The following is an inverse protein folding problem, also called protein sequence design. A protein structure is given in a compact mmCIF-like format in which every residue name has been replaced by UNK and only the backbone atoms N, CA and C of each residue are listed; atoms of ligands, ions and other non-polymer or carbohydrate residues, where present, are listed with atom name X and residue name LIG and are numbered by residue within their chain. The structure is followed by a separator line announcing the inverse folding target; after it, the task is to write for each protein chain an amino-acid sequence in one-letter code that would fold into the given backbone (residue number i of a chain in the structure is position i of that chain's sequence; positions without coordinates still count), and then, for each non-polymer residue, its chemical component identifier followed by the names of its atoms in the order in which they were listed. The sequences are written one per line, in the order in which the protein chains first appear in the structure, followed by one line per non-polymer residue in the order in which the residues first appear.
data_IF_403861013274
#
_entry.id   IF_403861013274
#
_cell.length_a   1.000
_cell.length_b   1.000
_cell.length_c   1.000
_cell.angle_alpha   90.00
_cell.angle_beta   90.00
_cell.angle_gamma   90.00
#
_symmetry.space_group_name_H-M   'P 1'
#
loop_
_entity.id
_entity.type
_entity.pdbx_description
1 polymer ?
#
# COMPACT_ATOMS: atom_id res chain seq x y z
N UNK A 1 12.38 11.38 48.58
CA UNK A 1 12.77 10.31 47.26
C UNK A 1 12.47 10.91 46.42
N UNK A 2 13.02 11.41 45.49
CA UNK A 2 13.82 11.50 44.35
C UNK A 2 14.55 10.35 44.01
N UNK A 3 14.79 9.99 42.91
CA UNK A 3 15.24 9.04 42.24
C UNK A 3 15.43 7.75 41.62
N UNK A 4 14.42 7.81 40.50
CA UNK A 4 14.29 6.59 39.90
C UNK A 4 13.61 6.69 38.70
N UNK A 5 13.38 7.99 38.37
CA UNK A 5 13.00 8.40 36.77
C UNK A 5 13.04 9.69 35.74
N UNK A 6 14.50 9.88 35.87
CA UNK A 6 15.29 10.43 35.44
C UNK A 6 15.59 9.64 34.32
N UNK A 7 15.22 8.35 33.33
CA UNK A 7 16.32 7.52 33.19
C UNK A 7 15.99 7.36 31.47
N UNK A 8 14.94 7.82 30.75
CA UNK A 8 14.56 8.23 29.62
C UNK A 8 14.30 9.08 29.02
N UNK A 9 15.20 9.60 28.12
CA UNK A 9 15.15 10.71 27.51
C UNK A 9 14.14 10.65 25.97
N UNK A 10 13.39 11.84 25.64
CA UNK A 10 12.40 11.70 24.08
C UNK A 10 13.93 11.33 23.40
N UNK A 11 15.24 11.23 23.07
CA UNK A 11 16.07 10.70 22.31
C UNK A 11 16.83 9.99 23.10
N UNK A 12 17.20 9.18 22.50
CA UNK A 12 18.00 8.15 23.09
C UNK A 12 19.43 7.57 21.71
N UNK A 13 20.55 7.79 21.90
CA UNK A 13 21.45 6.99 21.23
C UNK A 13 22.04 5.85 21.89
N UNK A 14 22.71 4.60 21.63
CA UNK A 14 23.28 3.49 21.81
C UNK A 14 24.23 3.26 20.97
N UNK A 15 25.48 2.98 20.93
CA UNK A 15 26.28 2.40 20.33
C UNK A 15 26.27 0.89 20.57
N UNK A 16 26.31 -0.07 19.67
CA UNK A 16 27.08 -1.39 19.94
C UNK A 16 28.67 -1.57 20.21
N UNK A 17 28.70 -2.29 20.91
CA UNK A 17 29.65 -3.07 20.98
C UNK A 17 30.52 -4.50 20.09
N UNK A 18 31.89 -4.73 20.25
CA UNK A 18 32.00 -6.39 19.21
C UNK A 18 31.01 -7.73 20.63
N UNK A 19 31.09 -7.14 21.35
CA UNK A 19 30.87 -7.79 22.60
C UNK A 19 29.27 -8.09 22.42
N UNK A 20 28.62 -7.53 22.12
CA UNK A 20 27.15 -6.95 22.11
C UNK A 20 26.47 -6.39 22.72
N UNK A 21 27.44 -5.48 23.87
CA UNK A 21 26.52 -4.94 24.63
C UNK A 21 26.46 -3.33 24.26
N UNK A 22 25.45 -2.74 24.54
CA UNK A 22 24.69 -1.59 24.72
C UNK A 22 25.59 -0.39 25.42
N UNK A 23 26.62 0.87 24.42
CA UNK A 23 26.87 2.07 25.58
C UNK A 23 26.03 3.12 25.09
N UNK A 24 25.06 3.69 26.11
CA UNK A 24 24.43 4.76 25.89
C UNK A 24 25.58 6.15 25.38
N UNK A 25 25.72 6.97 24.31
CA UNK A 25 26.12 8.20 23.84
C UNK A 25 25.30 9.34 24.26
N UNK A 26 25.64 9.79 25.03
CA UNK A 26 25.02 11.70 25.49
C UNK A 26 25.38 12.29 23.91
N UNK A 27 24.51 12.43 22.92
CA UNK A 27 24.53 13.37 21.98
C UNK A 27 23.05 14.05 21.91
N UNK A 28 23.28 15.14 21.37
CA UNK A 28 21.98 15.99 20.71
C UNK A 28 21.52 15.87 19.51
N UNK A 29 20.14 15.66 19.07
CA UNK A 29 19.45 15.47 17.81
C UNK A 29 20.36 15.94 16.91
N UNK A 30 20.82 17.29 16.52
CA UNK A 30 21.53 18.07 15.97
C UNK A 30 22.66 17.76 15.57
N UNK A 31 23.34 16.78 16.16
CA UNK A 31 24.77 16.24 16.42
C UNK A 31 25.19 15.03 15.79
N UNK A 32 23.81 14.03 16.08
CA UNK A 32 23.91 12.84 15.62
C UNK A 32 24.62 12.35 14.27
N UNK A 33 24.83 13.68 13.29
CA UNK A 33 25.55 12.95 11.95
C UNK A 33 26.79 12.96 11.95
N UNK A 34 27.13 13.49 13.11
CA UNK A 34 28.64 13.50 13.59
C UNK A 34 29.25 12.13 14.11
N UNK A 35 28.58 11.52 14.87
CA UNK A 35 28.90 10.15 15.34
C UNK A 35 28.28 8.73 14.73
N UNK A 36 28.01 9.06 13.51
CA UNK A 36 27.34 7.81 13.12
C UNK A 36 28.86 7.53 11.38
N UNK A 37 29.55 6.98 12.49
CA UNK A 37 30.95 6.32 11.69
C UNK A 37 30.51 5.50 10.71
N UNK A 38 31.07 4.98 10.15
CA UNK A 38 31.09 3.78 8.44
C UNK A 38 31.06 2.23 9.57
N UNK A 39 32.15 2.36 10.63
CA UNK A 39 32.45 1.08 11.19
C UNK A 39 31.30 0.69 12.00
N UNK A 40 30.59 1.60 12.65
CA UNK A 40 29.80 1.63 13.74
C UNK A 40 28.48 1.26 13.53
N UNK A 41 27.70 0.45 14.45
CA UNK A 41 26.03 -0.07 14.34
C UNK A 41 25.79 0.80 15.60
N UNK A 42 24.46 1.73 15.25
CA UNK A 42 24.25 2.46 16.07
C UNK A 42 22.67 2.24 16.83
N UNK A 43 21.72 2.27 17.55
CA UNK A 43 20.50 1.88 18.06
C UNK A 43 20.13 3.34 18.50
N UNK A 44 19.26 4.11 17.54
CA UNK A 44 18.67 5.65 18.12
C UNK A 44 17.22 5.26 18.57
N UNK A 45 16.57 5.74 19.48
CA UNK A 45 15.08 5.69 19.78
C UNK A 45 14.85 7.03 20.02
N UNK A 46 13.76 7.43 19.37
CA UNK A 46 12.84 8.65 19.05
C UNK A 46 11.56 8.46 19.51
N UNK A 47 10.86 9.13 20.34
CA UNK A 47 9.36 9.07 21.63
C UNK A 47 9.02 9.54 20.12
N UNK A 48 8.86 10.75 19.53
CA UNK A 48 7.76 11.58 19.01
C UNK A 48 7.25 10.60 17.96
N UNK A 49 8.19 9.39 16.99
CA UNK A 49 7.94 9.13 15.66
C UNK A 49 7.40 7.76 16.52
N UNK A 50 8.22 7.01 17.43
CA UNK A 50 8.01 5.91 18.30
C UNK A 50 8.72 5.10 17.34
N UNK A 51 9.70 5.09 17.01
CA UNK A 51 10.80 4.53 16.37
C UNK A 51 11.50 4.34 16.85
N UNK A 52 12.31 3.06 16.76
CA UNK A 52 14.00 2.28 17.31
C UNK A 52 14.51 1.98 15.78
N UNK A 53 15.54 2.64 15.14
CA UNK A 53 15.98 2.53 14.41
C UNK A 53 17.30 1.91 14.36
N UNK A 54 17.66 1.22 13.80
CA UNK A 54 18.84 0.41 13.32
C UNK A 54 19.98 1.03 12.56
N UNK A 55 20.84 1.72 13.04
CA UNK A 55 21.70 2.88 11.83
C UNK A 55 23.21 1.58 11.90
N UNK A 56 23.39 1.18 10.43
CA UNK A 56 24.21 0.08 10.45
C UNK A 56 25.27 0.59 9.16
N UNK A 57 26.49 0.59 9.93
CA UNK A 57 27.69 1.48 8.89
C UNK A 57 27.65 0.32 7.82
N UNK A 58 28.49 0.83 6.55
CA UNK A 58 28.50 0.09 5.44
C UNK A 58 29.62 -0.90 5.94
N UNK A 59 30.96 -0.63 6.80
CA UNK A 59 32.05 -1.11 6.90
C UNK A 59 32.00 -1.67 8.18
N UNK A 60 30.86 -1.79 8.73
CA UNK A 60 30.73 -2.21 10.33
C UNK A 60 30.35 -3.86 10.22
N UNK A 61 31.02 -4.67 11.34
CA UNK A 61 30.81 -5.87 10.75
C UNK A 61 29.63 -6.63 11.02
N UNK A 62 30.08 -7.82 10.21
CA UNK A 62 28.67 -8.65 9.72
C UNK A 62 27.74 -9.42 11.20
N UNK A 63 29.23 -9.82 12.09
CA UNK A 63 28.70 -10.17 13.50
C UNK A 63 27.49 -9.05 14.52
N UNK A 64 28.14 -7.83 14.32
CA UNK A 64 27.68 -6.34 15.13
C UNK A 64 26.00 -6.11 14.48
N UNK A 65 25.77 -6.12 13.20
CA UNK A 65 24.73 -5.80 12.59
C UNK A 65 23.82 -6.96 12.84
N UNK A 66 23.96 -8.44 13.39
CA UNK A 66 23.16 -8.85 13.66
C UNK A 66 22.73 -8.85 15.08
N UNK A 67 23.69 -8.92 15.86
CA UNK A 67 23.62 -8.75 17.44
C UNK A 67 22.27 -7.38 17.81
N UNK A 68 22.31 -6.45 16.88
CA UNK A 68 21.90 -5.06 16.67
C UNK A 68 20.08 -5.43 16.80
N UNK A 69 19.66 -5.96 16.01
CA UNK A 69 18.82 -6.46 15.75
C UNK A 69 17.99 -7.37 17.10
N UNK A 70 19.15 -7.89 18.02
CA UNK A 70 18.71 -9.13 19.25
C UNK A 70 18.47 -7.20 19.72
N UNK A 71 19.54 -6.70 20.26
CA UNK A 71 19.98 -5.84 21.04
C UNK A 71 18.64 -4.73 21.06
N UNK A 72 18.13 -4.44 19.78
CA UNK A 72 17.07 -3.43 19.49
C UNK A 72 15.50 -3.88 20.69
N UNK A 73 15.24 -5.45 20.34
CA UNK A 73 14.06 -6.00 20.73
C UNK A 73 14.82 -6.32 22.07
N UNK A 74 15.43 -6.19 22.41
CA UNK A 74 15.61 -6.51 24.35
C UNK A 74 15.32 -4.77 24.68
N UNK A 75 15.89 -3.68 24.13
CA UNK A 75 15.38 -2.25 24.29
C UNK A 75 14.07 -2.37 24.08
N UNK A 76 13.36 -2.58 22.93
CA UNK A 76 12.24 -2.51 23.00
C UNK A 76 10.87 -3.07 23.91
N UNK A 77 11.38 -4.00 24.51
CA UNK A 77 10.81 -4.95 25.33
C UNK A 77 10.82 -4.07 27.12
N UNK A 78 12.22 -3.37 27.35
CA UNK A 78 12.24 -2.60 28.33
C UNK A 78 11.16 -1.37 28.19
N UNK A 79 11.51 -0.69 27.09
CA UNK A 79 11.11 0.90 26.84
C UNK A 79 8.91 0.28 26.93
N UNK A 80 9.03 -1.19 26.44
CA UNK A 80 7.36 -1.77 26.32
C UNK A 80 6.84 -0.86 27.86
N UNK A 81 7.52 -1.09 29.08
CA UNK A 81 6.90 -0.93 30.39
C UNK A 81 6.28 0.24 30.62
N UNK A 82 7.11 1.37 30.11
CA UNK A 82 6.93 2.74 30.35
C UNK A 82 5.75 3.29 28.93
N UNK A 83 4.74 4.02 28.89
CA UNK A 83 3.31 4.45 28.94
C UNK A 83 4.12 5.30 27.41
N UNK A 84 5.08 5.89 27.28
CA UNK A 84 5.40 6.48 26.64
C UNK A 84 5.77 6.09 25.09
N UNK A 85 6.47 4.36 25.26
CA UNK A 85 7.43 3.84 24.28
C UNK A 85 6.37 2.90 23.93
N UNK A 86 5.44 2.40 24.50
CA UNK A 86 4.46 1.24 24.12
C UNK A 86 4.35 0.76 22.97
N UNK A 87 4.45 1.32 22.00
CA UNK A 87 4.43 0.97 20.32
C UNK A 87 5.93 1.44 19.60
N UNK A 88 6.29 1.44 20.26
CA UNK A 88 8.08 1.58 18.94
C UNK A 88 7.81 0.61 18.07
N UNK A 89 8.37 1.06 16.97
CA UNK A 89 8.35 0.02 15.46
C UNK A 89 10.16 -0.04 15.46
N UNK A 90 10.82 -1.32 15.27
CA UNK A 90 11.97 -1.24 14.57
C UNK A 90 12.00 -1.29 13.40
N UNK A 91 12.85 -0.41 13.08
CA UNK A 91 13.40 0.13 11.34
C UNK A 91 15.02 0.14 11.10
N UNK A 92 15.20 -1.04 10.50
CA UNK A 92 16.53 -1.15 9.90
C UNK A 92 17.35 -0.10 8.80
N UNK A 93 18.18 0.58 8.85
CA UNK A 93 18.64 1.53 8.25
C UNK A 93 19.87 1.21 7.83
N UNK A 94 20.32 1.16 6.72
CA UNK A 94 21.58 0.73 5.94
C UNK A 94 21.97 1.97 5.45
N UNK A 95 23.65 2.58 5.68
CA UNK A 95 24.24 3.64 5.21
C UNK A 95 24.47 3.52 3.53
N UNK A 96 24.04 4.66 3.18
CA UNK A 96 23.80 5.00 1.90
C UNK A 96 22.46 3.99 1.29
N UNK A 97 21.66 3.64 2.12
CA UNK A 97 20.47 4.06 1.42
C UNK A 97 19.15 3.93 2.74
N UNK A 98 19.66 5.12 2.95
CA UNK A 98 18.58 5.78 4.18
C UNK A 98 17.32 6.07 3.84
N UNK A 99 16.16 5.67 4.73
CA UNK A 99 14.87 5.61 4.05
C UNK A 99 14.52 7.45 4.44
N UNK A 100 13.82 7.70 3.52
CA UNK A 100 12.98 9.47 3.47
C UNK A 100 13.06 9.80 4.87
N UNK A 101 12.32 8.80 5.43
CA UNK A 101 11.26 8.79 7.01
C UNK A 101 12.73 9.15 8.09
N UNK A 102 14.09 8.27 8.04
CA UNK A 102 14.93 8.27 8.90
C UNK A 102 15.73 9.85 8.41
N UNK A 103 15.82 10.39 7.25
CA UNK A 103 16.92 11.34 6.86
C UNK A 103 15.60 12.63 6.86
N UNK A 104 14.49 12.43 7.06
CA UNK A 104 13.47 13.53 7.70
C UNK A 104 13.54 14.09 8.98
N UNK A 105 13.46 12.65 9.66
CA UNK A 105 13.09 12.92 11.34
C UNK A 105 14.52 13.54 11.89
N UNK A 106 15.74 13.59 11.36
CA UNK A 106 16.89 14.14 12.20
C UNK A 106 17.62 14.72 11.33
N UNK A 107 16.70 15.87 10.24
CA UNK A 107 17.25 16.64 9.28
C UNK A 107 18.46 16.14 8.81
N UNK A 108 19.36 15.28 8.06
CA UNK A 108 19.70 14.73 7.62
C UNK A 108 20.36 14.61 6.56
N UNK A 109 21.44 14.39 6.04
CA UNK A 109 21.35 14.27 4.05
C UNK A 109 21.82 12.88 4.02
N UNK A 110 21.31 12.09 2.70
CA UNK A 110 21.92 10.59 2.61
C UNK A 110 23.30 10.55 2.81
N UNK A 111 24.09 10.01 3.39
CA UNK A 111 25.36 9.35 3.34
C UNK A 111 26.01 8.54 2.16
N UNK A 112 26.64 9.34 1.41
CA UNK A 112 26.35 8.49 -0.08
C UNK A 112 28.01 7.50 1.05
N UNK A 113 27.95 6.29 0.05
CA UNK A 113 28.89 5.14 0.28
C UNK A 113 29.83 4.96 -1.20
N UNK A 114 30.82 5.77 -1.26
CA UNK A 114 31.55 5.85 -2.00
C UNK A 114 32.32 4.65 -2.81
N UNK A 115 32.55 3.69 -1.41
CA UNK A 115 33.50 2.53 -1.74
C UNK A 115 32.61 1.68 -1.02
N UNK A 116 31.86 0.25 -1.90
CA UNK A 116 31.10 -0.67 -1.10
C UNK A 116 31.80 -2.39 -1.54
N UNK A 117 32.27 -2.58 -0.11
CA UNK A 117 33.46 -3.51 0.20
C UNK A 117 33.23 -4.57 -0.34
N UNK A 118 34.01 -5.59 -1.28
CA UNK A 118 33.67 -6.53 -2.08
C UNK A 118 33.18 -8.13 -0.94
N UNK A 119 33.26 -7.68 -0.06
CA UNK A 119 33.37 -8.41 1.45
C UNK A 119 31.79 -8.74 1.78
N UNK A 120 30.76 -7.61 1.02
CA UNK A 120 29.32 -7.57 1.30
C UNK A 120 28.33 -8.33 0.05
N UNK A 121 29.36 -9.51 -1.06
CA UNK A 121 28.04 -10.54 -1.56
C UNK A 121 27.62 -11.45 -0.64
N UNK A 122 26.44 -11.14 0.05
CA UNK A 122 25.42 -12.31 0.43
C UNK A 122 25.10 -12.79 -1.16
N UNK A 123 25.84 -13.56 -1.73
CA UNK A 123 25.26 -14.63 -2.76
C UNK A 123 24.31 -14.92 -2.34
N UNK A 124 22.88 -14.49 -2.51
CA UNK A 124 21.75 -15.20 -2.26
C UNK A 124 21.78 -16.34 -3.15
N UNK A 125 20.95 -17.24 -2.48
CA UNK A 125 21.24 -18.98 -3.13
C UNK A 125 20.36 -18.53 -4.46
N UNK A 126 19.72 -17.63 -5.20
CA UNK A 126 18.98 -17.39 -5.86
C UNK A 126 20.03 -17.01 -7.66
N UNK A 127 20.77 -16.30 -6.71
CA UNK A 127 21.54 -15.76 -8.18
C UNK A 127 22.64 -16.60 -8.77
N UNK A 128 23.22 -18.43 -8.16
CA UNK A 128 23.87 -19.25 -8.52
C UNK A 128 23.23 -19.87 -9.66
N UNK A 129 22.14 -19.98 -10.13
CA UNK A 129 21.48 -20.37 -11.11
C UNK A 129 21.09 -19.79 -12.78
N UNK A 130 21.94 -18.71 -12.64
CA UNK A 130 21.33 -17.74 -13.75
C UNK A 130 23.15 -17.93 -15.21
N UNK A 131 24.00 -18.87 -14.34
CA UNK A 131 25.12 -19.22 -15.02
C UNK A 131 25.24 -20.75 -14.91
N UNK A 132 24.40 -21.50 -15.50
CA UNK A 132 25.13 -22.90 -16.66
C UNK A 132 24.38 -22.51 -17.93
N UNK A 133 25.26 -23.18 -18.59
CA UNK A 133 25.03 -22.16 -20.44
C UNK A 133 24.62 -23.89 -20.87
N UNK A 134 23.77 -23.87 -21.84
CA UNK A 134 23.15 -24.79 -22.75
C UNK A 134 24.16 -25.92 -22.94
N UNK A 135 23.51 -27.02 -22.62
CA UNK A 135 23.58 -28.09 -22.96
C UNK A 135 23.50 -28.44 -24.71
N UNK A 136 24.82 -28.62 -25.50
CA UNK A 136 24.71 -29.44 -26.73
C UNK A 136 25.40 -30.60 -26.71
N UNK A 137 24.50 -31.45 -27.37
CA UNK A 137 24.62 -32.99 -27.34
C UNK A 137 25.60 -33.03 -28.16
N UNK A 138 27.25 -33.26 -27.72
CA UNK A 138 27.69 -33.95 -29.11
C UNK A 138 28.63 -35.14 -28.52
N UNK A 139 28.56 -35.90 -29.14
CA UNK A 139 29.09 -37.76 -29.16
C UNK A 139 30.51 -37.82 -28.50
N UNK A 140 30.54 -38.35 -27.77
CA UNK A 140 31.52 -39.54 -27.29
C UNK A 140 33.22 -39.52 -28.08
N UNK A 141 34.27 -38.58 -27.71
CA UNK A 141 35.93 -39.13 -27.78
C UNK A 141 36.10 -38.79 -26.51
N UNK A 142 37.23 -39.81 -26.25
CA UNK A 142 37.31 -39.72 -24.31
C UNK A 142 38.60 -38.19 -24.75
N UNK A 143 38.56 -38.25 -23.28
CA UNK A 143 40.19 -37.58 -22.67
C UNK A 143 39.72 -37.78 -21.61
N UNK A 144 41.34 -38.19 -20.37
CA UNK A 144 41.38 -38.08 -19.00
C UNK A 144 40.74 -37.04 -17.94
N UNK A 145 40.95 -38.24 -16.65
CA UNK A 145 40.11 -37.63 -15.74
C UNK A 145 40.89 -36.64 -14.80
N UNK A 146 40.92 -35.54 -14.50
CA UNK A 146 41.90 -34.64 -13.75
C UNK A 146 40.69 -35.01 -12.24
N UNK A 147 41.54 -35.51 -11.19
CA UNK A 147 40.74 -35.94 -9.66
C UNK A 147 40.59 -34.06 -8.94
N UNK A 148 39.29 -33.90 -9.04
CA UNK A 148 38.88 -33.04 -8.09
C UNK A 148 39.74 -33.60 -6.54
N UNK A 149 40.75 -32.66 -5.57
CA UNK A 149 40.84 -33.36 -4.25
C UNK A 149 40.04 -32.52 -3.57
N UNK A 150 38.48 -33.22 -2.84
CA UNK A 150 38.16 -33.25 -1.80
C UNK A 150 38.25 -32.39 -0.65
N UNK A 151 38.72 -31.47 -0.39
CA UNK A 151 39.31 -30.31 0.61
C UNK A 151 38.65 -31.57 2.21
N UNK A 152 39.04 -32.08 2.30
CA UNK A 152 38.53 -32.78 3.89
C UNK A 152 39.74 -32.42 5.04
N UNK A 153 38.68 -31.31 5.74
CA UNK A 153 39.20 -31.01 6.69
C UNK A 153 39.46 -31.32 7.85
N UNK A 154 40.54 -31.10 8.61
CA UNK A 154 41.41 -32.04 9.56
C UNK A 154 40.79 -32.03 10.59
N UNK A 155 39.82 -31.53 11.01
CA UNK A 155 38.74 -31.28 12.67
C UNK A 155 38.00 -32.63 12.34
N UNK A 156 37.62 -33.59 11.74
CA UNK A 156 36.75 -34.23 11.18
C UNK A 156 37.74 -35.82 11.47
N UNK A 157 39.00 -35.78 11.50
CA UNK A 157 39.60 -36.91 10.66
C UNK A 157 40.26 -37.11 12.66
N UNK A 158 40.26 -36.35 13.32
CA UNK A 158 40.89 -36.24 15.06
C UNK A 158 39.57 -36.72 15.99
N UNK A 159 38.11 -36.58 15.36
CA UNK A 159 37.05 -36.98 16.04
C UNK A 159 37.18 -38.97 15.53
N UNK A 160 37.53 -39.22 14.42
CA UNK A 160 37.24 -40.45 13.96
C UNK A 160 38.43 -41.32 14.49
N UNK A 161 39.85 -40.88 15.08
CA UNK A 161 40.48 -41.08 15.51
C UNK A 161 40.48 -41.27 17.08
N UNK A 162 39.81 -41.02 17.53
CA UNK A 162 39.11 -40.74 18.96
C UNK A 162 37.90 -41.61 19.24
N UNK A 163 37.66 -42.45 18.50
CA UNK A 163 36.43 -43.57 18.20
C UNK A 163 35.12 -42.66 19.22
N UNK A 164 34.63 -42.01 18.75
CA UNK A 164 33.04 -41.61 18.78
C UNK A 164 32.23 -41.64 17.38
N UNK A 165 31.74 -42.76 17.71
CA UNK A 165 30.42 -43.32 16.71
C UNK A 165 29.63 -42.24 16.95
N UNK A 166 29.09 -41.05 16.39
CA UNK A 166 28.05 -40.30 16.54
C UNK A 166 26.75 -40.85 15.87
N UNK A 167 26.74 -41.74 15.46
CA UNK A 167 24.99 -42.78 15.04
C UNK A 167 24.22 -42.91 16.20
N UNK A 168 24.15 -42.75 17.71
CA UNK A 168 23.92 -43.04 18.68
C UNK A 168 23.29 -42.02 19.51
N UNK A 169 22.66 -41.07 19.10
CA UNK A 169 21.59 -40.64 20.59
C UNK A 169 20.67 -39.28 20.29
N UNK A 170 19.61 -39.65 19.75
CA UNK A 170 18.50 -38.50 20.01
C UNK A 170 17.62 -39.37 20.85
N UNK A 171 17.53 -39.65 22.23
CA UNK A 171 16.50 -39.53 22.39
C UNK A 171 15.49 -38.56 23.27
N UNK A 172 14.74 -38.22 22.85
CA UNK A 172 13.40 -37.78 23.65
C UNK A 172 13.96 -37.27 25.04
N UNK A 173 13.36 -35.63 25.52
CA UNK A 173 13.00 -35.56 26.90
C UNK A 173 11.61 -35.65 27.06
N UNK A 174 10.98 -36.57 27.04
CA UNK A 174 9.71 -36.55 27.68
C UNK A 174 9.99 -35.90 29.62
N UNK A 175 9.26 -35.10 30.24
CA UNK A 175 8.98 -34.88 31.51
C UNK A 175 8.71 -33.12 32.37
N UNK A 176 7.56 -33.67 32.41
CA UNK A 176 6.81 -31.96 33.34
C UNK A 176 6.78 -32.59 34.99
N UNK A 177 7.15 -31.70 35.73
CA UNK A 177 6.23 -32.24 36.84
C UNK A 177 5.85 -31.07 37.43
N UNK A 178 5.07 -31.20 38.19
CA UNK A 178 3.69 -30.33 39.17
C UNK A 178 4.11 -29.78 40.01
N UNK A 179 3.22 -28.81 40.59
CA UNK A 179 2.85 -28.59 41.50
C UNK A 179 3.80 -27.78 42.73
N UNK A 180 3.44 -26.91 42.78
CA UNK A 180 2.76 -26.20 44.60
C UNK A 180 3.12 -25.02 44.58
N UNK A 181 1.00 -25.17 45.38
CA UNK A 181 0.95 -23.91 46.04
C UNK A 181 1.66 -23.14 46.98
N UNK A 182 1.13 -21.33 46.92
CA UNK A 182 0.92 -20.64 48.17
C UNK A 182 0.46 -19.71 48.27
N UNK A 183 -0.40 -19.79 48.83
CA UNK A 183 -0.82 -18.71 49.39
C UNK A 183 -0.98 -17.29 50.17
N UNK A 184 -0.72 -15.81 49.76
CA UNK A 184 -0.74 -14.36 50.49
C UNK A 184 -1.87 -13.61 50.38
N UNK A 185 -1.70 -13.07 51.46
CA UNK A 185 -3.25 -12.21 52.24
C UNK A 185 -3.21 -11.21 51.33
N UNK A 186 -4.49 -11.16 50.78
CA UNK A 186 -5.43 -9.83 50.96
C UNK A 186 -4.75 -8.78 51.46
N UNK A 187 -4.42 -7.75 50.73
CA UNK A 187 -4.43 -6.19 51.36
C UNK A 187 -5.73 -5.09 50.75
N UNK A 188 -6.25 -4.91 51.32
CA UNK A 188 -7.59 -3.87 51.20
C UNK A 188 -6.61 -2.55 50.87
N UNK A 189 -7.15 -2.02 49.48
CA UNK A 189 -7.44 -0.88 48.72
C UNK A 189 -8.53 -0.13 49.24
N UNK A 190 -8.69 1.22 49.55
CA UNK A 190 -9.68 2.16 49.70
C UNK A 190 -10.44 2.65 48.74
N UNK A 191 -11.56 2.68 49.12
CA UNK A 191 -12.76 2.65 48.13
C UNK A 191 -12.23 4.31 47.36
N UNK A 192 -12.38 4.52 46.53
CA UNK A 192 -12.73 5.43 45.23
C UNK A 192 -13.87 5.77 44.99
N UNK A 193 -14.76 6.95 44.80
CA UNK A 193 -15.85 7.06 44.68
C UNK A 193 -15.80 6.82 42.03
N UNK A 194 -16.92 6.50 42.26
CA UNK A 194 -16.70 6.64 40.80
C UNK A 194 -17.33 7.30 39.90
N UNK A 195 -16.19 7.91 39.38
CA UNK A 195 -16.17 8.81 38.67
C UNK A 195 -16.16 8.67 36.99
N UNK A 196 -17.38 8.68 36.37
CA UNK A 196 -18.26 8.26 35.63
C UNK A 196 -17.26 8.44 34.41
N UNK A 197 -16.97 7.50 33.72
CA UNK A 197 -16.06 7.14 32.57
C UNK A 197 -16.56 7.61 31.81
N UNK A 198 -16.88 8.56 31.09
CA UNK A 198 -17.56 8.42 29.43
C UNK A 198 -16.89 7.12 28.68
N UNK A 199 -17.38 6.22 28.07
CA UNK A 199 -16.40 5.70 27.33
C UNK A 199 -16.89 5.76 26.13
N UNK A 200 -16.65 6.60 25.22
CA UNK A 200 -15.95 6.97 23.80
C UNK A 200 -14.81 5.92 23.15
N UNK A 201 -14.99 4.93 23.45
CA UNK A 201 -14.27 4.11 22.99
C UNK A 201 -14.08 4.40 21.01
N UNK A 202 -12.76 5.09 20.98
CA UNK A 202 -12.85 5.54 19.84
C UNK A 202 -12.19 3.68 18.91
N UNK A 203 -13.11 3.17 18.22
CA UNK A 203 -12.80 2.28 17.41
C UNK A 203 -11.51 2.34 16.96
N UNK A 204 -10.24 1.84 17.17
CA UNK A 204 -8.98 1.68 16.21
C UNK A 204 -9.45 1.71 14.90
N UNK A 205 -9.27 2.75 14.00
CA UNK A 205 -9.27 2.38 12.69
C UNK A 205 -9.15 0.40 12.12
N UNK A 206 -9.59 -0.60 11.72
CA UNK A 206 -8.67 -1.83 11.57
C UNK A 206 -8.62 -1.27 10.23
N UNK A 207 -7.11 -1.81 10.42
CA UNK A 207 -6.41 -1.48 9.38
C UNK A 207 -6.40 -2.88 8.27
N UNK A 208 -6.89 -2.84 7.40
CA UNK A 208 -7.50 -3.40 5.95
C UNK A 208 -6.45 -4.18 5.48
N UNK A 209 -6.03 -5.39 5.84
CA UNK A 209 -4.95 -6.81 5.09
C UNK A 209 -5.48 -6.66 3.87
N UNK A 210 -4.59 -6.27 3.12
CA UNK A 210 -4.82 -6.60 1.83
C UNK A 210 -4.76 -8.19 1.41
N UNK A 211 -3.74 -8.81 1.72
CA UNK A 211 -3.96 -10.46 1.44
C UNK A 211 -5.11 -10.52 1.94
N UNK A 212 -5.73 -10.87 3.05
CA UNK A 212 -7.21 -11.13 3.58
C UNK A 212 -8.27 -10.60 2.57
N UNK A 213 -8.13 -9.55 2.02
CA UNK A 213 -9.13 -9.01 0.67
C UNK A 213 -9.17 -9.64 -0.62
N UNK A 214 -7.95 -10.14 -0.89
CA UNK A 214 -7.59 -10.72 -2.21
C UNK A 214 -8.11 -11.97 -1.98
N UNK A 215 -7.77 -13.34 -0.55
CA UNK A 215 -7.60 -14.13 -0.46
C UNK A 215 -9.55 -14.34 -0.64
N UNK A 216 -10.50 -13.68 -0.11
CA UNK A 216 -11.76 -13.25 0.25
C UNK A 216 -12.45 -13.08 -1.44
N UNK A 217 -11.89 -12.37 -2.44
CA UNK A 217 -11.95 -11.60 -3.62
C UNK A 217 -11.91 -13.07 -4.53
N UNK A 218 -10.88 -13.78 -4.35
CA UNK A 218 -10.80 -15.35 -4.80
C UNK A 218 -11.19 -16.40 -4.70
N UNK A 219 -12.28 -16.26 -3.52
CA UNK A 219 -13.27 -17.57 -2.85
C UNK A 219 -14.31 -17.39 -3.73
N UNK A 220 -14.61 -15.92 -4.50
CA UNK A 220 -16.35 -16.09 -5.18
C UNK A 220 -16.17 -16.53 -6.62
N UNK A 221 -17.11 -16.91 -6.84
CA UNK A 221 -17.34 -17.93 -7.84
C UNK A 221 -17.35 -16.86 -9.56
N UNK A 222 -16.47 -16.81 -10.27
CA UNK A 222 -16.17 -16.38 -11.59
C UNK A 222 -17.73 -16.16 -12.58
N UNK A 223 -18.33 -15.56 -12.90
CA UNK A 223 -18.98 -15.43 -14.30
C UNK A 223 -18.81 -16.61 -15.22
N UNK A 224 -19.25 -17.47 -16.10
CA UNK A 224 -18.82 -17.86 -17.36
C UNK A 224 -18.27 -16.81 -18.72
N UNK A 225 -17.05 -17.26 -18.75
CA UNK A 225 -16.03 -16.53 -19.89
C UNK A 225 -15.84 -15.04 -19.23
N UNK A 226 -15.20 -14.92 -17.80
CA UNK A 226 -14.70 -14.21 -17.40
C UNK A 226 -13.47 -14.69 -16.95
N UNK A 227 -12.24 -13.76 -16.85
CA UNK A 227 -10.88 -14.24 -16.09
C UNK A 227 -10.57 -12.47 -14.99
N UNK A 228 -10.23 -13.23 -13.77
CA UNK A 228 -9.66 -12.12 -13.25
C UNK A 228 -8.79 -11.44 -13.56
N UNK A 229 -8.67 -9.96 -14.14
CA UNK A 229 -7.39 -9.41 -14.83
C UNK A 229 -7.21 -8.75 -13.97
N UNK A 230 -7.21 -7.66 -13.32
CA UNK A 230 -6.60 -7.15 -11.97
C UNK A 230 -7.61 -6.74 -10.58
N UNK A 231 -6.66 -6.53 -9.53
CA UNK A 231 -7.64 -6.87 -8.60
C UNK A 231 -6.91 -5.09 -7.63
N UNK A 232 -7.82 -4.33 -7.11
CA UNK A 232 -7.44 -3.33 -6.72
C UNK A 232 -8.18 -3.02 -5.41
N UNK A 233 -6.95 -2.58 -4.38
CA UNK A 233 -7.18 -2.55 -2.92
C UNK A 233 -7.02 -1.55 -2.27
N UNK A 234 -7.76 -0.58 -1.52
CA UNK A 234 -7.39 0.70 -1.58
C UNK A 234 -7.16 1.04 -2.88
N UNK A 235 -5.90 1.58 -2.81
CA UNK A 235 -5.26 2.82 -3.94
C UNK A 235 -3.72 1.64 -4.49
N UNK A 236 -4.03 0.52 -4.25
CA UNK A 236 -2.84 -0.34 -4.71
C UNK A 236 -3.82 -1.53 -5.52
N UNK A 237 -2.78 -1.41 -7.16
CA UNK A 237 -3.69 -2.11 -8.14
C UNK A 237 -2.56 -3.75 -7.87
N UNK A 238 -3.09 -4.62 -8.00
CA UNK A 238 -2.51 -6.39 -7.87
C UNK A 238 -2.35 -7.04 -9.70
N UNK A 239 -2.04 -7.83 -10.01
CA UNK A 239 -1.69 -8.70 -11.23
C UNK A 239 -1.70 -10.09 -10.85
N UNK A 240 -2.30 -10.67 -11.42
CA UNK A 240 -1.72 -12.33 -11.22
C UNK A 240 -0.25 -12.51 -12.00
N UNK A 241 0.67 -13.52 -11.03
CA UNK A 241 1.76 -13.56 -11.76
C UNK A 241 1.89 -15.39 -11.81
N UNK A 242 1.86 -16.04 -13.15
CA UNK A 242 2.45 -17.78 -12.91
C UNK A 242 4.13 -18.05 -12.84
N UNK A 243 3.91 -18.31 -11.54
CA UNK A 243 5.25 -18.87 -10.73
C UNK A 243 5.03 -20.36 -11.33
N UNK A 244 6.11 -20.37 -12.75
CA UNK A 244 6.02 -22.06 -13.33
C UNK A 244 7.01 -22.73 -12.22
N UNK A 245 7.13 -23.75 -11.46
CA UNK A 245 7.87 -24.44 -10.62
C UNK A 245 8.57 -25.92 -10.94
N UNK A 246 9.42 -26.57 -11.58
CA UNK A 246 9.52 -27.70 -12.16
C UNK A 246 9.87 -28.98 -10.83
N UNK A 247 9.25 -29.65 -10.57
CA UNK A 247 8.47 -30.22 -9.15
C UNK A 247 8.72 -31.55 -9.64
N UNK A 248 9.79 -32.51 -9.21
CA UNK A 248 10.09 -34.32 -10.17
C UNK A 248 10.20 -33.90 -11.78
N UNK A 249 9.84 -32.87 -11.91
CA UNK A 249 9.97 -33.30 -13.69
C UNK A 249 8.34 -32.53 -14.16
N UNK A 250 7.81 -32.25 -13.76
CA UNK A 250 6.40 -31.81 -13.74
C UNK A 250 6.55 -30.25 -13.73
N UNK A 251 6.16 -29.24 -14.90
CA UNK A 251 5.91 -28.23 -14.33
C UNK A 251 4.80 -28.14 -13.68
N UNK A 252 4.77 -27.23 -12.24
CA UNK A 252 3.39 -26.93 -11.65
C UNK A 252 3.50 -25.46 -11.57
N UNK A 253 2.49 -24.91 -12.36
CA UNK A 253 2.02 -23.28 -12.47
C UNK A 253 1.16 -23.16 -11.40
N UNK A 254 1.65 -22.15 -10.29
CA UNK A 254 1.01 -21.82 -9.47
C UNK A 254 0.70 -20.43 -9.54
N UNK A 255 -0.71 -19.94 -9.15
CA UNK A 255 -0.80 -18.23 -9.54
C UNK A 255 -0.56 -17.57 -8.28
N UNK A 256 0.33 -16.61 -8.21
CA UNK A 256 0.05 -15.53 -6.90
C UNK A 256 -0.21 -13.95 -7.51
N UNK A 257 -0.85 -13.37 -7.06
CA UNK A 257 -1.22 -11.87 -6.99
C UNK A 257 -0.20 -10.88 -6.54
N UNK A 258 0.64 -10.04 -7.00
CA UNK A 258 1.77 -9.48 -6.38
C UNK A 258 1.18 -7.69 -6.60
N UNK A 259 1.91 -6.98 -6.42
CA UNK A 259 1.90 -5.71 -6.72
C UNK A 259 2.14 -5.18 -8.07
N UNK A 260 1.19 -4.27 -8.62
CA UNK A 260 2.10 -4.08 -10.04
C UNK A 260 3.13 -2.74 -9.31
N UNK A 261 4.26 -2.98 -9.67
CA UNK A 261 5.23 -1.99 -10.12
C UNK A 261 4.65 -0.87 -10.74
N UNK A 262 5.04 -0.93 -11.75
CA UNK A 262 4.58 -0.23 -13.25
C UNK A 262 3.18 0.32 -13.84
N UNK A 263 2.83 1.22 -13.25
CA UNK A 263 1.59 1.44 -14.14
C UNK A 263 1.42 2.11 -14.93
N UNK A 264 0.78 2.24 -15.60
CA UNK A 264 0.60 3.43 -16.98
C UNK A 264 0.27 4.81 -16.14
N UNK A 265 0.60 5.76 -16.80
CA UNK A 265 0.17 7.54 -16.67
C UNK A 265 -0.82 8.18 -17.01
N UNK A 266 -1.79 8.66 -16.39
CA UNK A 266 -3.01 9.41 -17.49
C UNK A 266 -4.40 8.28 -16.82
N UNK A 267 -5.38 8.67 -17.52
CA UNK A 267 -6.23 8.36 -17.17
C UNK A 267 -7.03 7.04 -18.58
N UNK A 268 -7.40 6.36 -17.91
CA UNK A 268 -7.94 5.26 -18.54
C UNK A 268 -9.12 4.83 -18.60
N UNK A 269 -9.66 4.70 -20.11
CA UNK A 269 -11.34 3.93 -19.83
C UNK A 269 -11.05 2.72 -20.60
N UNK A 270 -11.85 1.82 -19.41
CA UNK A 270 -12.30 0.38 -19.24
C UNK A 270 -13.85 0.67 -20.10
N UNK A 271 -13.62 -0.38 -21.31
CA UNK A 271 -14.84 -1.01 -21.85
C UNK A 271 -15.26 -2.03 -22.03
N UNK A 272 -16.45 -2.67 -21.52
CA UNK A 272 -16.48 -4.19 -21.91
C UNK A 272 -15.70 -5.08 -20.51
N UNK A 273 -15.85 -4.54 -19.93
CA UNK A 273 -14.94 -5.01 -18.32
C UNK A 273 -16.22 -5.21 -17.47
N UNK A 274 -16.29 -6.05 -16.85
CA UNK A 274 -16.86 -6.50 -15.44
C UNK A 274 -16.39 -6.13 -13.89
N UNK A 275 -16.72 -5.00 -13.19
CA UNK A 275 -16.17 -3.99 -12.20
C UNK A 275 -17.06 -5.17 -11.03
N UNK A 276 -16.84 -5.81 -10.02
CA UNK A 276 -17.07 -6.04 -8.69
C UNK A 276 -16.43 -5.58 -7.90
N UNK A 277 -17.36 -4.38 -6.98
CA UNK A 277 -16.89 -3.41 -5.86
C UNK A 277 -17.55 -4.13 -4.42
N UNK A 278 -16.43 -4.67 -3.42
CA UNK A 278 -16.49 -4.92 -2.58
C UNK A 278 -16.55 -3.98 -1.51
N UNK A 279 -17.40 -4.36 -0.55
CA UNK A 279 -17.69 -2.79 -0.15
C UNK A 279 -17.87 -3.49 1.85
N UNK A 280 -17.53 -2.78 2.91
CA UNK A 280 -17.25 -2.77 4.06
C UNK A 280 -18.92 -2.18 4.88
N UNK A 281 -19.98 -2.91 5.14
CA UNK A 281 -21.55 -2.87 5.12
C UNK A 281 -21.10 -1.98 6.51
N UNK A 282 -20.12 -1.79 7.10
CA UNK A 282 -19.88 -1.40 8.59
C UNK A 282 -19.76 -0.13 8.64
N UNK A 283 -18.70 -0.05 7.76
CA UNK A 283 -18.07 1.40 7.64
C UNK A 283 -18.21 2.22 6.39
N UNK A 284 -19.12 1.83 5.31
CA UNK A 284 -19.37 2.18 4.18
C UNK A 284 -18.38 2.52 3.37
N UNK A 285 -16.98 1.39 3.13
CA UNK A 285 -15.73 1.81 2.99
C UNK A 285 -15.68 1.17 1.61
N UNK A 286 -14.70 1.04 0.70
CA UNK A 286 -14.39 0.39 -0.50
C UNK A 286 -13.78 -0.80 0.15
N UNK A 287 -13.64 -2.08 0.03
CA UNK A 287 -12.46 -3.00 0.42
C UNK A 287 -11.68 -3.45 -0.34
N UNK A 288 -12.61 -3.83 -1.95
CA UNK A 288 -11.76 -3.75 -2.74
C UNK A 288 -12.12 -3.80 -4.32
N UNK A 289 -11.84 -3.93 -5.27
CA UNK A 289 -12.47 -3.70 -6.72
C UNK A 289 -11.47 -4.58 -7.63
N UNK A 290 -12.69 -5.95 -7.98
CA UNK A 290 -12.06 -7.00 -8.80
C UNK A 290 -12.52 -6.45 -10.55
N UNK A 291 -11.36 -6.82 -11.12
CA UNK A 291 -11.33 -6.05 -12.93
C UNK A 291 -11.70 -7.45 -13.71
N UNK A 292 -13.12 -7.73 -14.40
CA UNK A 292 -13.01 -9.13 -14.92
C UNK A 292 -12.90 -8.62 -16.24
N UNK A 293 -12.08 -9.67 -16.87
CA UNK A 293 -11.80 -9.37 -18.52
C UNK A 293 -12.74 -10.61 -18.95
N UNK A 294 -13.46 -10.25 -20.21
CA UNK A 294 -13.89 -11.29 -20.81
C UNK A 294 -12.94 -12.13 -21.32
N UNK A 295 -13.07 -13.77 -21.36
CA UNK A 295 -12.66 -14.89 -22.25
C UNK A 295 -13.49 -15.45 -23.54
N UNK A 296 -12.79 -14.96 -24.94
CA UNK A 296 -13.81 -15.23 -25.99
C UNK A 296 -15.45 -14.48 -26.01
N UNK A 297 -15.34 -13.81 -25.44
CA UNK A 297 -17.03 -12.62 -26.04
C UNK A 297 -16.59 -12.46 -27.83
N UNK A 298 -17.28 -11.81 -28.16
CA UNK A 298 -17.49 -10.89 -29.55
C UNK A 298 -16.86 -9.73 -29.44
N UNK A 299 -17.28 -9.04 -28.38
CA UNK A 299 -16.45 -7.99 -28.15
C UNK A 299 -15.41 -7.59 -26.89
N UNK A 300 -14.72 -7.54 -27.33
CA UNK A 300 -13.49 -8.24 -26.45
C UNK A 300 -13.18 -6.64 -25.19
N UNK A 301 -12.92 -6.81 -24.33
CA UNK A 301 -12.66 -5.99 -23.10
C UNK A 301 -11.76 -5.13 -23.76
N UNK A 302 -11.29 -3.29 -23.67
CA UNK A 302 -10.30 -2.84 -24.18
C UNK A 302 -10.38 -1.74 -23.01
N UNK A 303 -9.32 -1.22 -23.10
CA UNK A 303 -8.54 -0.29 -22.24
C UNK A 303 -7.89 0.68 -22.98
N UNK A 304 -8.47 1.74 -23.16
CA UNK A 304 -7.67 3.22 -24.41
C UNK A 304 -7.30 4.13 -23.18
N UNK A 305 -6.35 4.75 -23.53
CA UNK A 305 -6.04 6.01 -23.14
C UNK A 305 -6.63 7.03 -23.35
N UNK A 306 -7.07 7.56 -22.00
CA UNK A 306 -8.09 8.81 -22.46
C UNK A 306 -7.08 10.61 -22.76
N UNK A 307 -7.61 11.42 -23.87
CA UNK A 307 -6.65 12.51 -24.16
C UNK A 307 -7.13 13.74 -23.31
N UNK A 308 -7.53 13.26 -22.10
CA UNK A 308 -8.07 14.13 -21.04
C UNK A 308 -6.93 14.50 -20.37
N UNK A 309 -6.58 15.51 -19.98
CA UNK A 309 -5.52 16.01 -19.00
C UNK A 309 -5.87 16.33 -17.97
N UNK A 310 -5.62 16.11 -16.42
CA UNK A 310 -5.98 16.58 -15.00
C UNK A 310 -5.35 17.90 -14.90
N UNK A 311 -5.90 19.09 -14.58
CA UNK A 311 -5.28 19.85 -13.84
C UNK A 311 -3.88 19.89 -13.17
N UNK A 312 -2.71 20.26 -13.53
CA UNK A 312 -1.94 20.07 -12.33
C UNK A 312 -1.98 20.78 -10.97
N UNK A 313 -2.58 22.08 -11.62
CA UNK A 313 -2.37 22.74 -10.18
C UNK A 313 -4.21 22.68 -9.21
N UNK A 314 -4.02 22.94 -8.21
CA UNK A 314 -5.25 23.52 -7.08
C UNK A 314 -6.19 22.09 -6.98
N UNK A 315 -6.78 22.64 -5.98
CA UNK A 315 -8.11 21.28 -5.41
C UNK A 315 -7.43 19.60 -5.25
N UNK A 316 -8.65 19.34 -4.94
CA UNK A 316 -8.56 17.86 -4.08
C UNK A 316 -8.80 16.24 -5.76
N UNK A 317 -8.40 15.31 -5.64
CA UNK A 317 -8.16 15.00 -7.13
C UNK A 317 -9.69 14.87 -7.12
N UNK A 318 -10.73 15.03 -6.21
CA UNK A 318 -12.15 14.93 -6.52
C UNK A 318 -12.37 15.30 -7.28
N UNK A 319 -12.57 16.90 -6.62
CA UNK A 319 -13.38 18.39 -7.38
C UNK A 319 -12.50 18.40 -9.16
N UNK A 320 -11.53 17.64 -9.02
CA UNK A 320 -10.15 17.63 -10.16
C UNK A 320 -11.63 16.94 -11.38
N UNK A 321 -11.63 16.00 -10.91
CA UNK A 321 -12.21 14.55 -11.72
C UNK A 321 -14.02 15.20 -11.85
N UNK A 322 -14.85 15.69 -11.35
CA UNK A 322 -15.79 16.15 -11.13
C UNK A 322 -16.05 17.82 -12.09
N UNK A 323 -14.83 18.06 -12.88
CA UNK A 323 -14.70 19.37 -13.63
C UNK A 323 -14.74 18.43 -14.93
N UNK A 324 -13.80 17.04 -14.99
CA UNK A 324 -13.54 16.21 -16.41
C UNK A 324 -15.28 16.04 -16.98
N UNK A 325 -15.04 16.31 -18.11
CA UNK A 325 -15.98 16.08 -19.05
C UNK A 325 -16.61 14.83 -19.62
N UNK A 326 -18.08 14.44 -18.90
CA UNK A 326 -18.63 13.12 -19.26
C UNK A 326 -18.51 12.00 -20.98
N UNK A 327 -18.30 11.55 -21.56
CA UNK A 327 -18.56 10.88 -22.68
C UNK A 327 -19.79 11.38 -22.99
N UNK A 328 -20.25 11.43 -24.34
CA UNK A 328 -21.46 11.61 -24.84
C UNK A 328 -22.27 10.60 -24.73
N UNK A 329 -23.25 10.72 -24.52
CA UNK A 329 -24.22 9.81 -24.26
C UNK A 329 -24.28 8.39 -22.96
N UNK A 330 -23.30 9.30 -22.11
CA UNK A 330 -23.31 8.71 -20.69
C UNK A 330 -22.83 9.46 -19.37
N UNK A 331 -23.73 9.00 -17.77
CA UNK A 331 -23.86 9.92 -16.97
C UNK A 331 -23.02 9.53 -15.71
N UNK A 332 -22.08 10.56 -14.60
CA UNK A 332 -21.55 9.95 -14.13
C UNK A 332 -22.55 9.27 -12.50
N UNK A 333 -22.14 8.40 -11.94
CA UNK A 333 -22.55 7.91 -11.31
C UNK A 333 -22.62 7.45 -9.57
N UNK A 334 -21.06 6.94 -9.79
CA UNK A 334 -20.43 6.93 -8.71
C UNK A 334 -18.38 7.03 -8.73
N UNK A 335 -18.25 7.82 -7.79
CA UNK A 335 -16.92 7.86 -7.74
C UNK A 335 -16.13 7.81 -6.89
N UNK A 336 -14.78 6.58 -6.65
CA UNK A 336 -14.06 5.97 -5.42
C UNK A 336 -13.15 7.12 -5.46
N UNK A 337 -12.81 7.25 -4.54
CA UNK A 337 -11.53 8.32 -4.28
C UNK A 337 -10.37 7.39 -2.83
N UNK A 338 -9.16 6.30 -3.42
CA UNK A 338 -8.97 5.26 -2.24
C UNK A 338 -10.37 4.61 -1.70
N UNK A 339 -10.07 4.52 -0.58
CA UNK A 339 -11.62 4.01 0.52
C UNK A 339 -13.16 4.53 0.36
N UNK A 340 -13.07 5.59 -0.05
CA UNK A 340 -14.25 6.26 -0.18
C UNK A 340 -15.09 5.90 -1.10
N UNK A 341 -16.41 5.75 -1.04
CA UNK A 341 -17.47 5.90 -1.92
C UNK A 341 -18.30 7.05 -2.19
N UNK A 342 -18.37 7.82 -3.28
CA UNK A 342 -19.28 9.29 -3.31
C UNK A 342 -20.10 8.72 -4.42
N UNK A 343 -21.31 9.57 -4.53
CA UNK A 343 -22.38 9.36 -5.06
C UNK A 343 -22.82 10.92 -5.22
N UNK A 344 -23.70 10.90 -6.30
CA UNK A 344 -24.25 12.15 -6.71
C UNK A 344 -25.75 12.09 -5.95
N UNK A 345 -26.18 13.00 -4.89
CA UNK A 345 -27.45 13.54 -4.05
C UNK A 345 -27.96 14.80 -4.54
N UNK A 346 -28.99 14.48 -5.71
CA UNK A 346 -30.21 15.33 -6.25
C UNK A 346 -30.94 15.75 -5.11
N UNK A 347 -31.24 17.29 -4.77
CA UNK A 347 -31.91 18.16 -4.43
C UNK A 347 -32.93 18.49 -5.18
N UNK A 348 -34.26 18.79 -5.23
CA UNK A 348 -35.47 19.49 -5.67
C UNK A 348 -35.43 20.93 -4.95
N UNK A 349 -34.95 22.00 -5.20
CA UNK A 349 -35.35 23.27 -4.78
C UNK A 349 -36.20 23.76 -5.69
N UNK A 350 -37.40 23.95 -5.67
CA UNK A 350 -38.59 25.30 -6.00
C UNK A 350 -37.64 26.53 -5.56
N UNK A 351 -37.37 27.43 -6.22
CA UNK A 351 -36.95 28.93 -6.43
C UNK A 351 -37.60 29.67 -7.38
N UNK A 352 -38.84 30.42 -7.09
CA UNK A 352 -39.43 31.70 -7.63
C UNK A 352 -40.30 30.66 -8.15
N UNK A 353 -40.94 29.28 -7.67
CA UNK A 353 -41.97 28.48 -8.47
C UNK A 353 -41.54 28.04 -9.60
N UNK A 354 -39.82 27.67 -9.72
CA UNK A 354 -39.13 26.92 -10.69
C UNK A 354 -38.79 25.52 -10.60
N UNK A 355 -39.14 24.41 -10.34
CA UNK A 355 -38.13 23.50 -9.53
C UNK A 355 -36.97 23.29 -10.42
N UNK A 356 -35.50 23.51 -9.60
CA UNK A 356 -34.44 23.16 -9.88
C UNK A 356 -33.63 21.97 -9.52
N UNK A 357 -32.51 21.14 -9.86
CA UNK A 357 -32.12 20.69 -9.55
C UNK A 357 -30.75 20.69 -9.13
N UNK A 358 -30.14 20.79 -7.71
CA UNK A 358 -29.03 20.71 -7.29
C UNK A 358 -28.56 19.99 -7.26
N UNK A 359 -27.33 19.22 -7.71
CA UNK A 359 -26.69 17.93 -7.59
C UNK A 359 -25.26 18.49 -6.83
N UNK A 360 -25.44 17.83 -5.51
CA UNK A 360 -24.20 17.60 -4.68
C UNK A 360 -23.71 16.27 -4.92
N UNK A 361 -22.23 16.29 -4.58
CA UNK A 361 -21.46 14.77 -4.16
C UNK A 361 -20.98 14.85 -3.04
N UNK A 362 -21.16 13.09 -2.44
CA UNK A 362 -21.45 13.38 -1.12
C UNK A 362 -21.00 12.19 -0.65
N UNK A 363 -20.35 11.44 0.40
CA UNK A 363 -20.07 10.07 0.74
C UNK A 363 -21.01 9.43 0.84
N UNK A 364 -20.81 8.20 0.19
CA UNK A 364 -22.01 7.11 0.64
C UNK A 364 -21.82 6.20 2.09
N UNK A 365 -22.02 6.45 3.30
CA UNK A 365 -21.87 6.45 4.18
C UNK A 365 -22.97 4.60 4.45
N UNK A 366 -24.07 4.42 3.66
CA UNK A 366 -24.87 2.91 3.35
C UNK A 366 -24.71 3.15 2.51
N UNK A 367 -24.45 1.36 2.21
CA UNK A 367 -24.15 0.69 1.05
C UNK A 367 -25.75 -0.36 1.23
N UNK A 368 -26.32 -0.75 0.09
CA UNK A 368 -27.36 -1.19 0.30
C UNK A 368 -26.80 -3.21 -0.17
N UNK A 369 -25.92 -3.28 -0.60
CA UNK A 369 -24.82 -4.80 -0.71
C UNK A 369 -23.51 -4.79 -0.18
N UNK A 370 -23.12 -6.13 -0.25
CA UNK A 370 -21.71 -6.10 0.27
C UNK A 370 -20.90 -6.23 -1.08
N UNK A 371 -21.69 -6.49 -2.23
CA UNK A 371 -21.04 -6.42 -3.48
C UNK A 371 -21.69 -6.24 -4.62
N UNK A 372 -21.67 -5.17 -5.06
CA UNK A 372 -22.17 -4.09 -6.67
C UNK A 372 -21.26 -4.91 -7.65
N UNK A 373 -21.99 -5.30 -8.61
CA UNK A 373 -21.71 -6.21 -9.82
C UNK A 373 -22.51 -5.18 -10.64
N UNK A 374 -21.19 -4.52 -11.59
CA UNK A 374 -21.37 -3.60 -12.74
C UNK A 374 -20.90 -4.08 -14.49
N UNK A 375 -21.83 -4.38 -15.12
CA UNK A 375 -21.41 -5.03 -16.31
C UNK A 375 -21.87 -4.01 -17.40
N UNK A 376 -22.38 -3.22 -17.33
CA UNK A 376 -22.79 -2.11 -18.29
C UNK A 376 -22.77 -0.95 -18.52
N UNK A 377 -21.36 -0.73 -17.64
CA UNK A 377 -20.99 0.82 -17.33
C UNK A 377 -19.69 1.12 -17.76
N UNK A 378 -19.27 2.32 -17.69
CA UNK A 378 -17.52 2.60 -18.38
C UNK A 378 -17.18 3.01 -16.88
N UNK A 379 -15.92 2.77 -17.17
CA UNK A 379 -14.93 2.61 -16.18
C UNK A 379 -14.23 3.61 -16.62
N UNK A 380 -13.58 4.92 -15.51
CA UNK A 380 -12.28 5.73 -15.85
C UNK A 380 -11.64 5.37 -14.97
N UNK A 381 -10.22 4.83 -15.21
CA UNK A 381 -9.27 4.70 -13.78
C UNK A 381 -7.74 5.67 -14.04
N UNK A 382 -8.12 6.73 -12.91
CA UNK A 382 -7.22 7.91 -12.51
C UNK A 382 -5.76 7.10 -12.45
N UNK A 383 -4.64 6.93 -13.11
CA UNK A 383 -3.42 6.74 -12.53
C UNK A 383 -2.59 7.75 -12.25
N UNK A 384 -1.87 7.43 -11.01
CA UNK A 384 -0.76 8.60 -10.35
C UNK A 384 0.77 7.46 -11.08
N UNK A 385 1.35 8.02 -11.68
CA UNK A 385 2.94 7.44 -11.64
C UNK A 385 3.88 7.46 -11.35
N UNK A 386 3.77 8.96 -10.10
CA UNK A 386 4.45 9.13 -9.02
C UNK A 386 4.61 8.22 -8.12
N UNK A 387 3.50 7.57 -7.68
CA UNK A 387 3.37 7.22 -6.51
C UNK A 387 3.03 5.56 -6.66
N UNK A 388 3.30 5.41 -7.99
CA UNK A 388 2.43 3.75 -8.52
C UNK A 388 0.86 3.25 -7.69
N UNK A 389 -0.14 4.53 -7.79
CA UNK A 389 -1.23 4.07 -7.17
C UNK A 389 -2.33 4.52 -8.35
N UNK A 390 -3.40 3.79 -7.76
CA UNK A 390 -4.70 4.55 -8.49
C UNK A 390 -5.54 5.56 -7.71
N UNK A 391 -5.63 6.69 -7.92
CA UNK A 391 -5.70 7.43 -7.18
C UNK A 391 -7.68 7.62 -7.77
N UNK A 392 -7.81 7.32 -8.53
CA UNK A 392 -9.64 7.41 -8.44
C UNK A 392 -10.18 6.01 -9.46
N UNK A 393 -11.31 6.06 -9.14
CA UNK A 393 -12.55 5.41 -10.12
C UNK A 393 -13.66 6.33 -10.01
N UNK A 394 -14.00 6.33 -11.55
CA UNK A 394 -15.08 6.92 -11.99
C UNK A 394 -15.79 5.97 -13.08
N UNK A 395 -17.24 6.04 -12.43
CA UNK A 395 -18.44 4.87 -12.96
C UNK A 395 -19.30 5.69 -13.13
N UNK A 396 -19.14 5.58 -14.69
CA UNK A 396 -20.21 5.97 -15.77
C UNK A 396 -21.28 5.46 -16.22
N UNK A 397 -22.17 5.46 -16.37
CA UNK A 397 -23.72 4.43 -16.46
C UNK A 397 -24.16 5.15 -18.11
N UNK A 398 -24.52 4.86 -18.92
CA UNK A 398 -24.71 4.63 -19.75
C UNK A 398 -26.21 5.11 -19.95
N UNK A 399 -26.54 6.36 -20.21
CA UNK A 399 -28.03 7.09 -20.71
C UNK A 399 -28.90 6.15 -21.32
N UNK A 400 -29.96 5.99 -21.29
CA UNK A 400 -30.77 5.47 -21.81
C UNK A 400 -31.70 6.43 -22.94
N UNK A 401 -31.62 6.55 -23.48
CA UNK A 401 -32.26 7.77 -24.49
C UNK A 401 -33.39 8.47 -24.47
N UNK A 402 -33.82 8.52 -23.04
CA UNK A 402 -35.46 8.87 -22.42
C UNK A 402 -35.51 9.74 -21.36
N UNK A 403 -34.45 10.90 -22.03
CA UNK A 403 -35.16 12.06 -21.51
C UNK A 403 -35.76 12.88 -22.56
N UNK A 404 -37.07 12.77 -22.73
CA UNK A 404 -37.49 13.36 -23.65
C UNK A 404 -37.48 15.23 -23.13
N UNK A 405 -36.53 15.86 -23.90
CA UNK A 405 -36.17 17.35 -23.25
C UNK A 405 -37.91 17.98 -22.88
N UNK A 406 -38.14 18.49 -22.26
CA UNK A 406 -39.29 19.53 -22.48
C UNK A 406 -38.50 20.89 -23.34
N UNK A 407 -39.57 21.03 -24.06
CA UNK A 407 -39.06 22.28 -24.74
C UNK A 407 -38.67 23.75 -24.54
N UNK A 408 -38.95 23.83 -22.85
CA UNK A 408 -38.84 25.17 -22.13
C UNK A 408 -37.84 25.92 -21.70
N UNK A 409 -35.97 25.70 -22.37
CA UNK A 409 -35.51 26.72 -22.22
C UNK A 409 -34.71 27.58 -23.53
N UNK A 410 -35.43 28.25 -23.94
CA UNK A 410 -34.61 29.31 -25.06
C UNK A 410 -33.76 29.73 -24.04
N UNK A 411 -32.24 29.39 -24.44
CA UNK A 411 -31.44 30.03 -23.88
C UNK A 411 -31.10 31.56 -24.71
N UNK A 412 -31.35 32.88 -24.13
CA UNK A 412 -30.73 33.99 -24.48
C UNK A 412 -29.02 34.10 -24.83
N UNK A 413 -29.22 34.12 -25.83
CA UNK A 413 -27.81 34.40 -26.61
C UNK A 413 -27.91 35.25 -27.96
N UNK A 414 -27.02 36.68 -27.29
CA UNK A 414 -26.36 37.37 -28.34
C UNK A 414 -26.76 37.62 -29.56
N UNK A 415 -27.15 38.53 -29.87
CA UNK A 415 -27.65 39.16 -31.12
C UNK A 415 -26.56 40.55 -30.91
N UNK A 416 -25.09 39.57 -32.12
CA UNK A 416 -24.14 40.68 -32.92
C UNK A 416 -25.15 41.64 -33.70
N UNK A 417 -24.31 42.60 -34.02
CA UNK A 417 -24.73 43.53 -35.33
C UNK A 417 -24.24 43.09 -36.84
N UNK A 418 -25.24 43.40 -37.32
CA UNK A 418 -24.70 44.25 -38.66
C UNK A 418 -26.12 43.99 -39.69
N UNK A 419 -26.18 44.84 -40.96
CA UNK A 419 -26.23 45.77 -41.00
C UNK A 419 -27.41 46.20 -42.29
N UNK A 420 -28.24 47.90 -41.90
CA UNK A 420 -29.18 48.62 -42.68
C UNK A 420 -29.38 47.44 -44.04
N UNK A 421 -30.43 47.84 -43.89
CA UNK A 421 -31.47 48.20 -45.29
C UNK A 421 -32.84 48.33 -45.20
N UNK A 422 -32.98 49.73 -46.18
CA UNK A 422 -34.08 50.26 -46.37
C UNK A 422 -35.39 49.59 -46.80
N UNK A 423 -36.46 50.00 -45.41
CA UNK A 423 -37.68 49.82 -46.61
C UNK A 423 -38.77 50.74 -45.85
N UNK A 424 -39.13 51.48 -46.20
CA UNK A 424 -39.89 52.73 -46.52
C UNK A 424 -41.20 52.54 -45.66
N UNK A 425 -41.61 53.32 -44.67
CA UNK A 425 -42.64 53.72 -43.66
C UNK A 425 -43.84 53.99 -44.67
N UNK A 426 -44.85 53.97 -44.97
CA UNK A 426 -46.33 54.34 -45.32
C UNK A 426 -46.63 54.26 -44.07
N UNK A 427 -47.27 56.08 -43.78
CA UNK A 427 -48.19 56.33 -42.62
C UNK A 427 -48.87 56.25 -43.27
N UNK A 428 -50.14 55.97 -42.10
CA UNK A 428 -51.84 56.28 -42.51
C UNK A 428 -52.24 57.48 -41.92
N UNK A 429 -52.99 58.11 -42.59
CA UNK A 429 -53.38 59.41 -42.36
C UNK A 429 -54.33 58.85 -40.86
N UNK A 430 -54.73 60.05 -39.97
CA UNK A 430 -55.69 60.24 -39.13
C UNK A 430 -56.55 60.82 -39.90
N UNK A 431 -58.17 61.06 -39.76
CA UNK A 431 -58.62 61.79 -40.11
C UNK A 431 -59.02 62.92 -38.97
N UNK A 432 -59.60 64.41 -39.41
CA UNK A 432 -59.83 65.53 -38.69
C UNK A 432 -60.98 65.20 -38.55
N UNK A 433 -61.19 65.75 -37.10
CA UNK A 433 -62.76 66.09 -36.87
C UNK A 433 -62.93 67.16 -36.40
N UNK A 434 -63.98 67.80 -36.61
CA UNK A 434 -64.79 69.12 -36.89
C UNK A 434 -64.52 69.51 -35.00
#
# INVERSE_FOLDING_TARGET
MSDLNEEYDFFMVFELLDSGEKQRIDVDESDLQSILAPEQVFVIVKEDVRRIFIWKGVKSPVRKRFISSRVASSLQEELQKEAAFHRCKIVSVDQGDEPVEFLSTFNLESMEVKERPQDMRYIRNIEKDTTRPKGKVVEDTGSESEKEEEYYSPALEELKRKGVDISAEIEKPTGSPSSTSASVSRAKKPYSPPRGRSSSRAKSKKHLDAKQIIEKILEQDLPENYGIQNLLVGKTLYGAISKITNVFGEDIEEQEWERISKLPDGIYSLKNYIFRIYLDKDAGMVEGIEILKSEGSSTPSKMEKSTINLPDEGGTIFDKILNVEIPEGYRRENLIVGHKLYGAISKKVEVFGEEQIETDWNLVEKVPKEIIVLDTHLFRLYFNQKNETIDAVEILQKGSEKIKENPNTESSQNKEEKPKTKNKRNLHKIPSAD
#
